data_IF_983879168187
#
_entry.id   IF_983879168187
#
_cell.length_a   1.000
_cell.length_b   1.000
_cell.length_c   1.000
_cell.angle_alpha   90.00
_cell.angle_beta   90.00
_cell.angle_gamma   90.00
#
_symmetry.space_group_name_H-M   'P 1'
#
loop_
_entity.id
_entity.type
_entity.pdbx_description
1 polymer ?
#
# COMPACT_ATOMS: atom_id res chain seq x y z
N UNK A 1 2.46 4.26 -5.36
CA UNK A 1 1.76 5.23 -6.56
C UNK A 1 0.55 4.96 -6.11
N UNK A 2 -0.28 3.79 -6.43
CA UNK A 2 -1.71 3.35 -5.86
C UNK A 2 -2.01 3.98 -4.35
N UNK A 3 -1.29 3.58 -3.66
CA UNK A 3 -1.21 4.18 -2.40
C UNK A 3 -0.60 5.44 -1.99
N UNK A 4 -0.01 6.34 -2.19
CA UNK A 4 -0.15 7.49 -2.34
C UNK A 4 -1.43 8.05 -3.47
N UNK A 5 -1.95 7.53 -4.37
CA UNK A 5 -3.09 8.33 -4.49
C UNK A 5 -4.54 8.03 -3.26
N UNK A 6 -4.40 6.96 -3.04
CA UNK A 6 -5.19 6.69 -1.53
C UNK A 6 -5.29 7.58 -0.44
N UNK A 7 -3.75 7.87 0.04
CA UNK A 7 -3.77 8.61 0.58
C UNK A 7 -3.81 9.99 0.43
N UNK A 8 -3.66 10.59 -1.10
CA UNK A 8 -4.00 11.89 -1.36
C UNK A 8 -5.80 11.94 -1.58
N UNK A 9 -6.51 10.58 -1.47
CA UNK A 9 -8.17 10.83 -0.93
C UNK A 9 -8.17 11.01 -0.33
N UNK A 10 -7.84 10.32 0.91
CA UNK A 10 -8.16 10.23 2.36
C UNK A 10 -7.94 11.81 2.87
N UNK A 11 -6.61 12.32 2.49
CA UNK A 11 -5.94 14.02 3.34
C UNK A 11 -6.36 15.03 2.57
N UNK A 12 -7.10 14.54 1.09
CA UNK A 12 -7.90 15.58 0.13
C UNK A 12 -6.57 16.26 -0.83
N UNK A 13 -5.12 15.93 -0.28
CA UNK A 13 -4.56 16.80 -1.25
C UNK A 13 -2.96 16.30 -1.21
N UNK A 14 -1.86 16.31 -2.15
CA UNK A 14 -0.32 16.02 -2.04
C UNK A 14 -0.19 16.95 -0.99
N UNK A 15 -0.34 18.19 -0.88
CA UNK A 15 0.15 18.96 0.16
C UNK A 15 -0.13 18.95 1.76
N UNK A 16 -1.34 18.35 2.11
CA UNK A 16 -2.03 18.00 3.38
C UNK A 16 -1.38 16.28 3.85
N UNK A 17 -0.59 15.97 2.88
CA UNK A 17 0.35 15.12 3.55
C UNK A 17 1.69 15.43 4.27
N UNK A 18 2.06 16.87 4.13
CA UNK A 18 3.42 17.41 4.75
C UNK A 18 3.09 17.69 6.41
N UNK A 19 3.89 16.78 6.69
CA UNK A 19 4.20 17.20 7.98
C UNK A 19 3.26 16.09 8.71
N UNK A 20 2.74 15.04 7.88
CA UNK A 20 2.09 13.59 8.45
C UNK A 20 2.53 12.55 8.96
N UNK A 21 3.02 12.20 10.24
CA UNK A 21 3.61 10.68 10.71
C UNK A 21 2.84 9.84 10.09
N UNK A 22 4.00 8.96 9.28
CA UNK A 22 3.96 7.74 8.53
C UNK A 22 4.95 6.78 8.46
N UNK A 23 4.12 5.73 9.11
CA UNK A 23 5.18 4.39 9.40
C UNK A 23 4.78 3.28 8.90
N UNK A 24 5.96 2.79 8.31
CA UNK A 24 6.47 1.46 7.28
C UNK A 24 6.92 0.43 8.56
N UNK A 25 6.06 0.08 8.87
CA UNK A 25 6.52 -1.21 10.06
C UNK A 25 6.55 -2.73 9.89
N UNK A 26 7.48 -3.67 10.36
CA UNK A 26 7.18 -4.88 9.68
C UNK A 26 5.94 -5.52 10.53
N UNK A 27 5.76 -7.06 9.91
CA UNK A 27 4.72 -7.37 10.96
C UNK A 27 4.66 -8.85 10.67
N UNK A 28 5.13 -9.39 11.69
CA UNK A 28 5.11 -10.73 11.71
C UNK A 28 4.04 -11.63 10.39
N UNK A 29 4.63 -12.72 9.74
CA UNK A 29 4.12 -13.61 8.90
C UNK A 29 4.67 -14.71 8.94
N UNK A 30 3.36 -16.26 8.71
CA UNK A 30 3.93 -17.48 8.84
C UNK A 30 4.46 -18.08 7.21
N UNK A 31 4.04 -16.96 6.28
CA UNK A 31 4.73 -16.91 5.11
C UNK A 31 6.50 -16.58 5.15
N UNK A 32 7.11 -17.32 4.42
CA UNK A 32 8.49 -16.86 3.86
C UNK A 32 8.95 -16.11 2.72
N UNK A 33 9.48 -15.56 3.04
CA UNK A 33 10.12 -14.74 1.23
C UNK A 33 9.67 -13.40 0.68
N UNK A 34 8.44 -12.80 1.95
CA UNK A 34 8.27 -12.02 1.49
C UNK A 34 9.00 -10.90 0.81
N UNK A 35 8.91 -10.28 -0.83
CA UNK A 35 9.89 -9.13 -0.99
C UNK A 35 9.99 -8.07 -0.12
N UNK A 36 11.74 -6.89 -0.19
CA UNK A 36 10.97 -6.17 0.22
C UNK A 36 10.72 -4.95 -0.82
N UNK A 37 10.28 -5.34 -1.78
CA UNK A 37 10.25 -3.90 -2.80
C UNK A 37 8.45 -2.80 -2.41
N UNK A 38 7.84 -3.90 -1.53
CA UNK A 38 6.97 -2.79 -1.00
C UNK A 38 7.38 -1.75 0.28
N UNK A 39 8.03 -1.99 1.56
CA UNK A 39 8.72 -0.98 2.05
C UNK A 39 9.41 -0.19 1.38
N UNK A 40 10.11 -0.69 0.26
CA UNK A 40 10.98 0.34 -0.08
C UNK A 40 10.54 1.42 -0.87
N UNK A 41 9.48 0.74 -2.04
CA UNK A 41 8.73 1.67 -2.66
C UNK A 41 7.98 2.62 -2.30
N UNK A 42 7.69 2.39 -1.08
CA UNK A 42 6.22 3.15 -0.64
C UNK A 42 7.34 4.04 0.58
N UNK A 43 8.62 4.18 1.26
CA UNK A 43 9.61 5.37 2.00
C UNK A 43 10.12 5.83 0.63
N UNK A 44 10.41 5.20 -0.19
CA UNK A 44 11.34 5.99 -1.52
C UNK A 44 10.32 7.11 -1.96
N UNK A 45 9.01 6.41 -2.33
CA UNK A 45 8.06 7.18 -3.07
C UNK A 45 7.42 8.39 -2.04
N UNK A 46 7.22 8.31 -0.78
CA UNK A 46 6.43 9.11 0.47
C UNK A 46 7.86 10.27 0.74
N UNK A 47 8.39 9.88 1.10
CA UNK A 47 9.67 10.63 1.34
C UNK A 47 10.11 11.94 0.55
N UNK A 48 9.58 12.38 -0.65
CA UNK A 48 9.63 12.66 -1.88
C UNK A 48 8.54 14.10 -1.44
N UNK A 49 7.38 13.98 -0.47
CA UNK A 49 6.18 15.18 0.14
C UNK A 49 6.15 15.41 1.20
N UNK A 50 7.28 15.71 1.78
CA UNK A 50 7.36 16.26 3.11
C UNK A 50 6.73 15.51 4.43
N UNK A 51 6.68 14.31 4.11
CA UNK A 51 6.15 13.56 5.31
C UNK A 51 7.08 13.40 6.11
N UNK A 52 6.62 12.57 7.70
CA UNK A 52 7.48 12.10 8.41
C UNK A 52 7.37 10.87 8.83
N UNK A 53 8.14 10.22 7.55
CA UNK A 53 8.41 8.41 7.83
C UNK A 53 9.07 8.07 8.91
N UNK A 54 8.57 6.90 9.42
CA UNK A 54 9.21 5.95 10.17
C UNK A 54 9.12 4.44 9.63
N UNK A 55 10.56 4.11 9.51
CA UNK A 55 10.89 2.93 9.15
C UNK A 55 10.97 2.02 10.41
N UNK A 56 9.62 1.25 10.77
CA UNK A 56 9.86 0.55 11.89
C UNK A 56 10.43 -1.33 11.71
N UNK A 57 11.84 -2.26 11.94
CA UNK A 57 11.56 -3.46 12.26
C UNK A 57 12.70 -4.25 13.39
N UNK A 58 12.54 -5.21 13.25
CA UNK A 58 13.39 -5.65 14.16
C UNK A 58 15.17 -5.67 13.44
N UNK A 59 15.87 -6.04 14.18
CA UNK A 59 17.43 -5.94 13.75
C UNK A 59 17.68 -6.74 13.10
N UNK A 60 18.36 -6.80 11.83
CA UNK A 60 18.25 -7.90 10.73
C UNK A 60 17.48 -7.69 9.69
N UNK A 61 16.26 -6.67 9.75
CA UNK A 61 15.61 -7.11 8.55
C UNK A 61 15.93 -5.60 7.84
N UNK A 62 16.95 -5.17 7.85
CA UNK A 62 17.10 -3.85 6.88
C UNK A 62 16.98 -3.68 5.37
N UNK A 63 16.44 -2.46 4.97
CA UNK A 63 16.29 -2.55 3.45
C UNK A 63 17.31 -2.15 2.63
N UNK A 64 17.69 -2.76 1.71
CA UNK A 64 18.49 -2.10 0.56
C UNK A 64 19.02 -0.75 1.11
N UNK A 65 20.77 -0.34 1.64
CA UNK A 65 21.44 0.90 1.76
C UNK A 65 21.04 2.10 1.06
N UNK A 66 21.41 1.77 -0.23
CA UNK A 66 20.62 3.03 -1.54
C UNK A 66 19.73 3.34 -1.27
N UNK A 67 18.31 2.47 -1.15
CA UNK A 67 17.26 2.55 -1.35
C UNK A 67 17.12 3.90 0.24
N UNK A 68 17.70 3.42 1.49
CA UNK A 68 17.66 3.98 2.60
C UNK A 68 18.30 5.53 2.39
N UNK A 69 19.51 5.43 1.83
CA UNK A 69 20.05 6.64 1.56
C UNK A 69 19.15 7.97 -0.16
N UNK A 70 18.29 6.97 -0.79
CA UNK A 70 17.56 8.07 -1.30
C UNK A 70 16.51 8.82 -0.54
N UNK A 71 15.68 8.20 0.36
CA UNK A 71 14.76 8.18 1.36
C UNK A 71 14.90 9.13 1.83
N UNK A 72 16.26 9.07 2.82
CA UNK A 72 17.25 10.24 3.78
C UNK A 72 17.07 11.40 2.73
N UNK A 73 17.63 11.34 1.33
CA UNK A 73 17.45 12.67 1.00
C UNK A 73 16.60 13.25 0.25
N UNK A 74 15.60 12.47 0.16
CA UNK A 74 14.36 12.72 -0.80
C UNK A 74 13.67 13.97 0.57
N UNK A 75 13.27 13.10 1.64
CA UNK A 75 13.07 13.91 2.92
C UNK A 75 13.70 14.79 3.38
N UNK A 76 15.19 14.89 3.59
CA UNK A 76 15.66 16.22 3.57
C UNK A 76 15.42 17.53 2.57
N UNK A 77 15.54 17.38 1.02
CA UNK A 77 14.73 18.22 -0.29
C UNK A 77 13.63 18.31 0.01
N UNK A 78 12.85 17.56 0.71
CA UNK A 78 11.10 18.10 0.65
C UNK A 78 10.68 18.60 1.72
N UNK A 79 11.63 18.66 3.12
CA UNK A 79 11.14 19.34 4.17
C UNK A 79 10.17 18.46 4.84
N UNK A 80 10.42 17.04 5.07
CA UNK A 80 9.88 16.40 6.08
C UNK A 80 11.10 15.57 6.74
N UNK A 81 10.86 14.14 7.71
CA UNK A 81 12.19 13.73 8.12
C UNK A 81 11.66 11.98 7.53
N UNK A 82 12.98 11.18 8.03
CA UNK A 82 13.21 10.05 7.66
C UNK A 82 14.07 9.50 8.91
N UNK A 83 13.08 8.39 9.71
CA UNK A 83 13.88 7.81 11.12
C UNK A 83 13.87 6.12 10.54
N UNK A 84 14.65 5.86 11.58
CA UNK A 84 14.53 4.35 11.72
C UNK A 84 14.52 3.63 13.15
N UNK A 85 13.67 2.72 13.59
CA UNK A 85 13.92 2.29 14.85
C UNK A 85 13.69 1.15 14.90
N UNK A 86 13.54 0.10 15.75
CA UNK A 86 13.49 -1.15 16.13
C UNK A 86 12.44 -1.39 17.19
N UNK A 87 11.42 -0.63 17.69
CA UNK A 87 10.55 -0.18 18.57
C UNK A 87 8.96 -0.27 17.68
N UNK A 88 8.65 -1.47 16.74
CA UNK A 88 6.90 -0.92 16.57
C UNK A 88 6.33 -0.36 17.83
N UNK A 89 5.89 -0.78 18.73
CA UNK A 89 5.19 0.25 19.58
C UNK A 89 5.20 1.86 19.70
N UNK A 90 6.72 2.46 19.86
CA UNK A 90 6.88 3.86 19.49
C UNK A 90 6.87 4.45 18.30
N UNK A 91 6.65 3.46 17.29
CA UNK A 91 6.79 4.18 15.78
C UNK A 91 5.00 4.45 15.76
N UNK A 92 4.06 3.37 16.67
CA UNK A 92 3.11 4.15 16.26
C UNK A 92 2.42 4.94 16.96
N UNK A 93 3.38 5.11 18.02
CA UNK A 93 2.30 6.43 18.65
C UNK A 93 2.61 7.97 17.91
N UNK A 94 1.28 8.48 18.29
CA UNK A 94 1.15 9.40 17.05
C UNK A 94 1.14 9.64 15.58
N UNK A 95 0.84 8.29 14.98
CA UNK A 95 0.97 8.17 13.71
C UNK A 95 -0.31 8.41 13.29
N UNK A 96 -0.09 9.27 12.13
CA UNK A 96 -1.41 9.68 11.29
C UNK A 96 -1.43 8.42 9.88
N UNK A 97 -0.67 7.35 10.03
CA UNK A 97 -0.70 6.71 8.95
C UNK A 97 -0.10 5.45 9.22
N UNK A 98 -0.24 4.06 9.25
CA UNK A 98 0.39 2.84 9.47
C UNK A 98 0.65 1.90 8.28
N UNK A 99 1.27 1.23 8.27
CA UNK A 99 1.94 0.20 7.13
C UNK A 99 2.27 -0.95 7.43
N UNK A 100 1.67 -2.18 8.00
CA UNK A 100 2.26 -3.17 9.02
C UNK A 100 2.39 -3.72 8.06
N UNK A 101 3.39 -4.41 7.83
CA UNK A 101 3.73 -5.66 6.55
C UNK A 101 5.11 -6.05 6.38
N UNK A 102 4.99 -7.99 6.45
CA UNK A 102 5.85 -8.55 6.71
C UNK A 102 7.17 -8.43 4.99
N UNK A 103 8.47 -8.33 5.68
CA UNK A 103 9.30 -8.71 4.52
C UNK A 103 10.57 -9.80 5.15
N UNK A 104 11.10 -10.60 3.78
CA UNK A 104 12.44 -11.22 4.41
C UNK A 104 13.66 -10.73 4.56
N UNK A 105 14.80 -10.89 5.38
CA UNK A 105 15.98 -10.47 5.23
C UNK A 105 16.84 -10.47 3.81
N UNK A 106 17.58 -9.11 3.42
CA UNK A 106 18.19 -9.50 2.07
C UNK A 106 18.35 -10.46 1.60
N UNK A 107 19.82 -10.68 2.70
CA UNK A 107 20.27 -12.13 2.70
C UNK A 107 19.65 -13.64 2.43
N UNK A 108 18.50 -13.29 3.01
CA UNK A 108 17.92 -14.30 2.80
C UNK A 108 17.43 -14.56 0.77
N UNK A 109 17.00 -13.59 0.18
CA UNK A 109 16.88 -12.95 -0.73
C UNK A 109 17.83 -13.28 -1.96
N UNK A 110 18.96 -12.87 -1.33
CA UNK A 110 20.41 -13.17 -2.07
C UNK A 110 20.50 -14.96 -2.23
N UNK A 111 20.75 -15.25 -0.71
CA UNK A 111 20.52 -16.95 -0.84
C UNK A 111 19.29 -17.99 -1.85
N UNK A 112 18.17 -17.06 -1.45
CA UNK A 112 17.05 -17.64 -2.14
C UNK A 112 17.39 -17.85 -3.71
N UNK A 113 17.90 -16.42 -4.26
CA UNK A 113 18.19 -16.43 -5.75
C UNK A 113 19.16 -17.35 -6.18
N UNK A 114 20.45 -17.17 -5.24
CA UNK A 114 21.77 -18.62 -5.64
C UNK A 114 21.06 -19.44 -5.93
N UNK A 115 20.28 -20.13 -4.72
CA UNK A 115 19.31 -21.55 -5.02
C UNK A 115 18.88 -21.83 -6.35
N UNK A 116 17.53 -20.91 -6.50
CA UNK A 116 16.61 -21.23 -7.39
C UNK A 116 17.57 -21.19 -9.27
N UNK A 117 18.75 -20.02 -8.36
CA UNK A 117 19.04 -20.73 -10.61
C UNK A 117 20.19 -21.88 -10.06
N UNK A 118 20.43 -22.34 -9.41
CA UNK A 118 21.17 -23.36 -9.18
C UNK A 118 19.88 -24.93 -9.35
N UNK A 119 18.83 -24.70 -9.29
CA UNK A 119 17.59 -25.33 -9.10
C UNK A 119 18.02 -26.40 -7.80
N UNK A 120 18.20 -25.63 -6.58
CA UNK A 120 18.35 -26.39 -5.33
C UNK A 120 17.14 -26.58 -4.92
N UNK A 121 16.29 -27.33 -4.58
CA UNK A 121 15.14 -27.18 -4.10
C UNK A 121 15.04 -27.86 -2.61
N UNK A 122 16.22 -28.52 -2.10
CA UNK A 122 16.55 -29.44 -0.99
C UNK A 122 16.67 -28.21 -0.43
N UNK A 123 18.00 -27.50 -0.46
CA UNK A 123 18.20 -26.29 -0.42
C UNK A 123 17.05 -24.51 0.22
N UNK A 124 16.11 -24.47 -0.90
CA UNK A 124 15.29 -23.57 -0.78
C UNK A 124 14.51 -23.67 0.42
N UNK A 125 14.10 -25.21 0.58
CA UNK A 125 13.47 -26.03 1.95
C UNK A 125 13.90 -25.11 2.85
N UNK A 126 15.37 -25.82 3.00
CA UNK A 126 16.42 -24.92 4.35
C UNK A 126 15.87 -23.98 4.61
N UNK A 127 16.33 -22.80 3.80
CA UNK A 127 16.31 -21.42 3.87
C UNK A 127 15.36 -21.08 4.23
N UNK A 128 13.91 -21.80 3.55
CA UNK A 128 12.46 -21.08 4.09
C UNK A 128 12.27 -21.77 5.40
N UNK A 129 13.12 -23.21 6.10
CA UNK A 129 12.43 -23.36 7.58
C UNK A 129 13.29 -22.01 8.37
N UNK A 130 14.74 -21.83 7.98
CA UNK A 130 15.54 -20.95 8.74
C UNK A 130 15.04 -19.32 8.83
N UNK A 131 14.32 -19.29 7.52
CA UNK A 131 13.35 -17.52 7.88
C UNK A 131 12.13 -17.74 8.52
N UNK A 132 11.71 -18.83 8.81
CA UNK A 132 10.10 -18.89 9.61
C UNK A 132 11.06 -18.82 10.72
N UNK A 133 12.16 -20.11 11.56
CA UNK A 133 12.37 -19.92 13.01
C UNK A 133 12.72 -18.64 13.11
N UNK A 134 13.67 -17.83 12.44
CA UNK A 134 13.84 -15.93 12.23
C UNK A 134 12.92 -15.36 12.84
N UNK A 135 11.89 -15.47 11.69
CA UNK A 135 10.77 -14.60 12.10
C UNK A 135 9.66 -14.88 13.23
N UNK A 136 9.34 -16.13 13.38
CA UNK A 136 9.16 -16.33 15.23
C UNK A 136 9.94 -15.83 16.45
N UNK A 137 11.01 -15.08 16.13
CA UNK A 137 11.33 -14.75 17.64
C UNK A 137 11.15 -12.83 17.54
N UNK A 138 10.25 -12.73 16.74
CA UNK A 138 9.76 -11.28 16.33
C UNK A 138 8.16 -11.79 16.28
N UNK A 139 7.42 -12.47 16.55
CA UNK A 139 5.89 -13.05 16.90
C UNK A 139 4.72 -12.06 17.41
N UNK A 140 5.79 -10.73 18.18
CA UNK A 140 4.80 -9.95 18.54
C UNK A 140 4.53 -8.84 17.81
N UNK A 141 5.27 -9.01 17.01
CA UNK A 141 5.06 -7.68 15.99
C UNK A 141 3.97 -7.83 14.98
N UNK A 142 2.93 -7.70 15.62
CA UNK A 142 1.36 -7.32 14.76
C UNK A 142 0.88 -6.14 14.92
N UNK A 143 0.07 -5.71 13.99
CA UNK A 143 -1.04 -4.70 14.52
C UNK A 143 -1.92 -4.98 15.57
N UNK A 144 -2.78 -4.77 15.76
CA UNK A 144 -3.72 -5.15 16.89
C UNK A 144 -4.48 -3.68 17.08
N UNK A 145 -6.17 -3.68 18.08
CA UNK A 145 -6.31 -2.74 18.56
C UNK A 145 -5.66 -1.61 19.36
N UNK A 146 -5.09 -2.18 20.51
CA UNK A 146 -4.05 -1.34 21.53
C UNK A 146 -2.79 -0.80 20.78
N UNK A 147 -2.61 -1.41 19.72
CA UNK A 147 -1.73 -0.59 18.64
C UNK A 147 -2.12 0.57 18.33
N UNK A 148 -3.24 0.31 17.57
CA UNK A 148 -4.43 1.51 16.83
C UNK A 148 -4.77 2.41 18.00
N UNK A 149 -4.71 2.10 19.14
CA UNK A 149 -5.44 3.15 20.03
C UNK A 149 -4.48 4.09 20.24
N UNK A 150 -2.61 3.93 19.82
CA UNK A 150 -1.95 4.70 20.90
C UNK A 150 -1.28 5.56 19.50
N UNK A 151 -2.25 5.41 18.36
CA UNK A 151 -1.64 6.59 17.22
C UNK A 151 -3.07 7.70 17.43
N UNK A 152 -2.54 8.61 16.21
CA UNK A 152 -3.29 9.74 16.57
C UNK A 152 -4.93 9.74 16.66
N UNK A 153 -5.41 10.06 17.64
CA UNK A 153 -6.49 10.26 18.00
C UNK A 153 -7.04 8.69 17.91
N UNK A 154 -6.36 7.69 18.33
CA UNK A 154 -6.26 6.50 18.37
C UNK A 154 -7.23 5.73 16.95
N UNK A 155 -7.39 6.32 15.67
CA UNK A 155 -7.68 6.31 14.62
C UNK A 155 -6.75 6.68 12.97
N UNK A 156 -5.24 5.94 13.17
CA UNK A 156 -4.47 6.46 12.18
C UNK A 156 -5.39 5.78 10.96
N UNK A 157 -5.23 6.28 9.78
CA UNK A 157 -5.07 5.04 8.60
C UNK A 157 -4.23 4.08 8.56
N UNK A 158 -4.64 3.16 8.41
CA UNK A 158 -3.97 1.46 8.78
C UNK A 158 -4.44 1.20 6.91
N UNK A 159 -3.23 1.04 6.26
CA UNK A 159 -2.68 0.60 4.85
C UNK A 159 -2.21 -0.53 4.88
N UNK A 160 -2.82 -1.47 3.51
CA UNK A 160 -1.88 -2.70 3.45
C UNK A 160 -2.26 -3.12 2.37
N UNK A 161 -1.32 -4.01 1.36
CA UNK A 161 -1.29 -3.96 -0.05
C UNK A 161 -2.27 -5.40 -0.68
N UNK A 162 -3.02 -5.91 0.64
CA UNK A 162 -3.67 -7.15 0.20
C UNK A 162 -2.82 -8.41 -0.20
N UNK A 163 -2.78 -9.87 0.24
CA UNK A 163 -3.67 -10.13 1.07
C UNK A 163 -2.82 -10.13 2.37
N UNK A 164 -3.68 -9.68 3.39
CA UNK A 164 -2.81 -9.61 4.82
C UNK A 164 -2.98 -11.00 5.00
N UNK A 165 -2.15 -11.06 6.05
CA UNK A 165 -1.55 -12.55 7.34
C UNK A 165 -2.64 -11.88 8.28
N UNK A 166 -3.82 -12.19 8.85
CA UNK A 166 -4.95 -12.39 9.67
C UNK A 166 -4.85 -13.29 10.73
N UNK A 167 -4.94 -12.73 11.82
CA UNK A 167 -4.31 -13.87 13.40
C UNK A 167 -6.01 -14.26 13.17
N UNK A 168 -6.40 -15.49 13.41
CA UNK A 168 -7.59 -16.09 13.98
C UNK A 168 -8.46 -16.31 12.53
N UNK A 169 -8.20 -16.32 10.94
CA UNK A 169 -8.94 -15.96 9.96
C UNK A 169 -8.30 -17.11 9.01
N UNK A 170 -6.57 -16.26 8.77
CA UNK A 170 -5.71 -16.81 7.68
C UNK A 170 -4.67 -17.41 8.18
N UNK A 171 -4.34 -17.21 9.13
CA UNK A 171 -3.41 -17.88 10.17
C UNK A 171 -3.47 -18.19 11.35
N UNK A 172 -3.15 -18.61 12.30
CA UNK A 172 -2.86 -18.67 13.81
C UNK A 172 -2.50 -17.55 14.30
N UNK A 173 -1.23 -17.00 13.94
CA UNK A 173 -0.91 -15.22 14.05
C UNK A 173 -0.41 -15.14 12.99
N UNK A 174 0.05 -13.76 12.51
CA UNK A 174 -0.11 -12.93 11.22
C UNK A 174 0.63 -11.31 11.52
N UNK A 175 0.00 -10.84 10.66
CA UNK A 175 0.55 -9.17 10.22
C UNK A 175 -0.58 -8.13 10.76
N UNK A 176 -1.72 -8.99 11.01
CA UNK A 176 -2.92 -7.92 11.94
C UNK A 176 -3.87 -8.94 12.66
N UNK A 177 -4.53 -8.41 13.74
CA UNK A 177 -5.83 -9.08 14.37
C UNK A 177 -6.70 -9.03 13.73
N UNK A 178 -7.63 -10.22 13.69
CA UNK A 178 -9.45 -10.13 12.71
C UNK A 178 -9.80 -8.90 12.85
N UNK A 179 -10.11 -8.42 14.58
CA UNK A 179 -10.80 -7.40 14.93
C UNK A 179 -10.49 -5.99 14.22
N UNK A 180 -8.95 -5.70 14.64
CA UNK A 180 -8.49 -4.69 13.79
C UNK A 180 -8.75 -4.86 12.19
N UNK A 181 -8.37 -5.78 11.68
CA UNK A 181 -8.42 -5.84 10.33
C UNK A 181 -10.31 -5.15 9.93
N UNK A 182 -11.14 -5.84 10.59
CA UNK A 182 -12.55 -5.91 10.10
C UNK A 182 -12.91 -4.52 10.04
N UNK A 183 -12.43 -3.73 11.47
CA UNK A 183 -12.66 -2.28 11.25
C UNK A 183 -11.94 -1.30 10.01
N UNK A 184 -11.21 -1.56 9.96
CA UNK A 184 -10.47 -1.08 8.87
C UNK A 184 -10.18 -1.39 6.91
N UNK A 185 -10.73 -2.72 7.15
CA UNK A 185 -11.34 -3.52 5.75
C UNK A 185 -11.71 -2.41 4.05
N UNK A 186 -12.67 -1.61 4.79
CA UNK A 186 -12.85 -0.93 3.55
C UNK A 186 -12.09 -0.03 3.13
N UNK A 187 -11.26 0.72 3.98
CA UNK A 187 -10.08 1.24 3.27
C UNK A 187 -9.08 1.09 2.88
N UNK A 188 -8.27 -0.53 3.48
CA UNK A 188 -7.77 -1.39 2.17
C UNK A 188 -8.03 -1.72 0.92
N UNK A 189 -9.69 -2.12 0.69
CA UNK A 189 -10.23 -2.35 -0.49
C UNK A 189 -10.06 -1.13 -1.63
N UNK A 190 -10.37 0.31 -0.88
CA UNK A 190 -10.65 1.18 -1.40
C UNK A 190 -8.88 1.76 -1.82
N UNK A 191 -8.18 1.46 -0.62
CA UNK A 191 -6.68 1.56 -1.19
C UNK A 191 -6.38 1.09 -2.17
N UNK A 192 -7.15 -0.75 -3.01
CA UNK A 192 -6.78 -1.57 -3.70
C UNK A 192 -7.41 -1.44 -5.33
N UNK A 193 -8.20 -0.47 -5.10
CA UNK A 193 -9.31 0.22 -6.14
C UNK A 193 -8.08 1.27 -7.18
N UNK A 194 -7.03 1.94 -6.65
CA UNK A 194 -6.52 3.06 -7.06
C UNK A 194 -5.69 2.05 -7.81
N UNK A 195 -5.03 0.70 -8.05
CA UNK A 195 -4.10 -0.16 -8.90
C UNK A 195 -4.59 0.07 -10.06
N UNK A 196 -5.81 -0.22 -10.53
CA UNK A 196 -5.96 -0.14 -12.15
C UNK A 196 -5.92 1.13 -12.89
N UNK A 197 -6.04 2.08 -12.02
CA UNK A 197 -6.14 2.99 -12.81
C UNK A 197 -4.88 3.64 -12.64
N UNK A 198 -3.37 3.50 -11.57
CA UNK A 198 -2.43 3.86 -11.81
C UNK A 198 -1.47 3.26 -13.00
N UNK A 199 -2.12 2.08 -13.35
CA UNK A 199 -1.61 0.91 -14.29
C UNK A 199 -2.27 1.75 -15.61
N UNK A 200 -3.49 1.79 -15.23
CA UNK A 200 -3.78 2.37 -16.95
C UNK A 200 -3.66 3.82 -17.41
N UNK A 201 -3.09 4.55 -16.16
CA UNK A 201 -2.46 6.00 -16.37
C UNK A 201 -0.79 6.06 -16.60
N UNK A 202 0.03 4.93 -16.01
CA UNK A 202 1.32 4.51 -16.80
C UNK A 202 0.84 4.37 -18.17
N UNK A 203 0.37 2.95 -18.66
CA UNK A 203 0.18 2.67 -20.43
C UNK A 203 0.25 3.73 -21.09
N UNK A 204 -0.83 5.22 -20.50
CA UNK A 204 -1.17 5.96 -21.43
C UNK A 204 -0.16 6.73 -21.09
N UNK A 205 0.13 7.22 -20.52
CA UNK A 205 1.82 7.84 -20.40
C UNK A 205 2.62 7.68 -21.48
N UNK A 206 2.35 6.54 -21.50
CA UNK A 206 3.89 5.73 -22.64
C UNK A 206 3.55 5.76 -23.76
N UNK A 207 1.84 5.78 -24.17
CA UNK A 207 1.16 5.57 -25.67
C UNK A 207 0.72 6.45 -26.11
N UNK A 208 0.20 7.54 -25.82
CA UNK A 208 -0.16 8.73 -25.89
C UNK A 208 0.64 10.01 -25.74
N UNK A 209 0.83 10.68 -26.73
CA UNK A 209 1.74 11.95 -26.96
C UNK A 209 1.07 13.03 -26.18
N UNK A 210 0.03 13.03 -25.85
CA UNK A 210 -0.53 13.72 -25.11
C UNK A 210 -2.26 13.12 -24.70
N UNK A 211 -2.04 12.74 -22.85
CA UNK A 211 -2.79 11.86 -22.30
C UNK A 211 -4.47 13.18 -22.08
N UNK A 212 -3.60 13.90 -22.02
CA UNK A 212 -5.02 15.38 -22.12
C UNK A 212 -5.94 15.31 -23.34
N UNK A 213 -5.18 15.45 -24.38
CA UNK A 213 -5.92 15.35 -25.57
C UNK A 213 -6.75 13.68 -25.52
N UNK A 214 -5.57 12.54 -25.33
CA UNK A 214 -6.71 11.83 -25.08
C UNK A 214 -7.90 11.40 -24.61
N UNK A 215 -8.08 11.88 -23.39
CA UNK A 215 -8.97 11.63 -22.55
C UNK A 215 -10.23 13.11 -23.02
N UNK A 216 -9.57 14.00 -23.62
CA UNK A 216 -10.74 14.87 -23.77
C UNK A 216 -11.20 14.30 -25.08
N UNK A 217 -10.69 13.22 -26.26
CA UNK A 217 -11.12 12.83 -27.37
C UNK A 217 -12.16 11.74 -27.08
N UNK A 218 -11.86 10.76 -25.71
CA UNK A 218 -12.61 9.83 -25.40
C UNK A 218 -14.20 10.62 -24.71
N UNK A 219 -14.06 11.80 -23.62
CA UNK A 219 -15.15 12.06 -23.44
C UNK A 219 -16.18 12.56 -24.77
N UNK A 220 -15.46 13.70 -25.31
CA UNK A 220 -16.68 13.63 -26.24
C UNK A 220 -17.29 12.64 -27.38
N UNK A 221 -16.25 11.48 -27.45
CA UNK A 221 -16.91 10.48 -28.23
C UNK A 221 -17.95 10.45 -27.52
N UNK A 222 -17.96 9.99 -25.93
CA UNK A 222 -18.46 9.41 -25.51
C UNK A 222 -20.19 10.54 -25.36
N UNK A 223 -19.83 11.87 -25.55
CA UNK A 223 -20.81 12.28 -24.76
C UNK A 223 -21.86 12.39 -26.27
N UNK A 224 -21.28 12.27 -27.61
CA UNK A 224 -21.69 12.26 -28.96
C UNK A 224 -22.59 10.90 -29.25
N UNK A 225 -21.97 9.95 -28.31
CA UNK A 225 -22.62 8.74 -28.48
C UNK A 225 -24.05 8.69 -27.53
N UNK A 226 -23.66 9.36 -26.11
CA UNK A 226 -25.15 9.25 -25.45
C UNK A 226 -26.12 10.14 -25.96
N UNK A 227 -25.68 11.55 -27.28
CA UNK A 227 -26.40 12.20 -27.49
C UNK A 227 -27.32 11.40 -28.96
N UNK A 228 -26.61 10.33 -29.72
CA UNK A 228 -26.81 9.65 -30.31
C UNK A 228 -27.52 8.46 -29.58
N UNK A 229 -27.72 7.61 -28.62
CA UNK A 229 -28.49 6.96 -27.75
C UNK A 229 -29.97 7.83 -27.55
N UNK A 230 -29.84 9.20 -27.74
CA UNK A 230 -31.01 10.06 -27.07
C UNK A 230 -31.85 10.13 -27.92
N UNK A 231 -31.29 10.34 -29.30
CA UNK A 231 -31.75 10.55 -30.78
C UNK A 231 -32.49 9.45 -31.22
N UNK A 232 -31.81 8.23 -31.22
CA UNK A 232 -31.97 7.19 -31.53
C UNK A 232 -33.71 6.42 -30.88
N UNK A 233 -33.70 7.10 -29.63
CA UNK A 233 -34.66 6.77 -28.65
C UNK A 233 -36.28 7.20 -29.05
N UNK A 234 -36.07 8.10 -30.00
CA UNK A 234 -36.94 9.08 -29.73
C UNK A 234 -37.91 8.39 -31.43
N UNK A 235 -37.59 7.16 -32.10
CA UNK A 235 -38.72 6.89 -32.98
C UNK A 235 -39.07 5.07 -32.76
N UNK A 236 -39.22 5.07 -31.69
CA UNK A 236 -39.94 3.37 -31.08
C UNK A 236 -41.14 4.13 -29.75
N UNK A 237 -42.36 4.19 -30.71
CA UNK A 237 -43.63 4.38 -29.65
C UNK A 237 -43.59 3.34 -28.95
N UNK A 238 -43.59 3.47 -27.44
CA UNK A 238 -43.95 2.45 -26.45
C UNK A 238 -42.87 2.80 -25.07
N UNK A 239 -42.73 4.08 -24.92
CA UNK A 239 -42.49 4.12 -23.13
C UNK A 239 -43.01 5.40 -22.68
N UNK A 240 -44.78 5.18 -22.81
CA UNK A 240 -45.26 5.97 -21.86
C UNK A 240 -44.96 5.10 -20.50
N UNK A 241 -44.47 5.84 -18.89
CA UNK A 241 -44.57 5.36 -17.95
C UNK A 241 -43.29 5.46 -17.44
N UNK A 242 -42.87 6.42 -16.89
CA UNK A 242 -42.39 7.28 -15.59
C UNK A 242 -41.73 8.35 -15.74
N UNK A 243 -42.63 9.12 -15.68
CA UNK A 243 -41.96 10.83 -14.95
C UNK A 243 -42.71 11.13 -13.78
N UNK A 244 -43.12 10.66 -12.66
CA UNK A 244 -42.87 11.15 -11.38
C UNK A 244 -41.99 11.00 -10.66
N UNK A 245 -41.88 11.87 -9.44
CA UNK A 245 -40.18 11.99 -8.48
C UNK A 245 -39.01 12.93 -9.49
N UNK A 246 -38.77 13.81 -9.00
CA UNK A 246 -39.28 14.84 -8.35
C UNK A 246 -38.64 15.96 -8.95
N UNK A 247 -40.08 17.05 -8.48
CA UNK A 247 -39.87 18.18 -8.00
C UNK A 247 -38.47 19.04 -7.05
#
# INVERSE_FOLDING_TARGET
>A
MADLSHLVKVFGSLEALRGKKIVMSWAYSPSYGKPLSVPQGFIALLSRFGTNLVLAHPEGYDLIPEIIEITKQNAAKAGGSFEITHDMRKAFVDADVVYPKSWAPMWISEKRTAQLKKKDYDGLKATEKECLELNKKYIDWQCDDEMMATTKNGKALYMHCLPADISGLSCERGEITNECFQKNRLDTYFEASHKPFIIASMIMHCKCKSVAAAIKGIIARNEKNQEFQMTDYLYSKHFKIILIISM
#
